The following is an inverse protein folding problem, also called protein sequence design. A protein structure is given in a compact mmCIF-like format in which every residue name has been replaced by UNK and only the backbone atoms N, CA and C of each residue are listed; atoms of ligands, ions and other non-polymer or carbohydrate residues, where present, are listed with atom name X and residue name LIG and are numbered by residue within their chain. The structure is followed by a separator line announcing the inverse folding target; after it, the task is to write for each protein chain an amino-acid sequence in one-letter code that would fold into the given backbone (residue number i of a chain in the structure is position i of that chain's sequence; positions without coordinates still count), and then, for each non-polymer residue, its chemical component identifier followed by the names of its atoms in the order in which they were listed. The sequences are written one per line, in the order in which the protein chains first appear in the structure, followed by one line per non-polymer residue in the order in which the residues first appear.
data_IF_024076313405
#
_entry.id   IF_024076313405
#
_cell.length_a   1.000
_cell.length_b   1.000
_cell.length_c   1.000
_cell.angle_alpha   90.00
_cell.angle_beta   90.00
_cell.angle_gamma   90.00
#
_symmetry.space_group_name_H-M   'P 1'
#
loop_
_entity.id
_entity.type
_entity.pdbx_description
1 polymer ?
#
# COMPACT_ATOMS: atom_id res chain seq x y z
N UNK A 1 24.95 17.57 -21.24
CA UNK A 1 26.42 17.10 -21.52
C UNK A 1 25.92 15.42 -20.81
N UNK A 2 25.40 14.56 -21.11
CA UNK A 2 25.09 13.31 -20.28
C UNK A 2 25.57 12.32 -19.09
N UNK A 3 26.64 12.53 -18.63
CA UNK A 3 27.86 12.14 -18.55
C UNK A 3 27.69 11.47 -16.98
N UNK A 4 27.58 11.72 -16.25
CA UNK A 4 26.85 11.58 -14.70
C UNK A 4 26.00 10.90 -13.93
N UNK A 5 25.39 9.38 -14.98
CA UNK A 5 24.28 9.02 -14.44
C UNK A 5 24.64 8.04 -13.51
N UNK A 6 25.87 7.13 -13.76
CA UNK A 6 26.07 5.78 -12.89
C UNK A 6 26.84 6.10 -11.66
N UNK A 7 26.62 5.62 -10.89
CA UNK A 7 26.98 5.04 -9.63
C UNK A 7 28.23 4.11 -9.86
N UNK A 8 28.71 3.81 -10.69
CA UNK A 8 30.02 2.66 -11.04
C UNK A 8 30.69 3.40 -11.69
N UNK A 9 30.58 4.67 -12.18
CA UNK A 9 31.50 5.81 -12.94
C UNK A 9 32.00 5.44 -14.99
N UNK A 10 30.63 4.15 -15.12
CA UNK A 10 30.99 3.47 -16.37
C UNK A 10 30.48 5.00 -17.46
N UNK A 11 30.85 4.52 -18.61
CA UNK A 11 30.71 5.72 -19.22
C UNK A 11 29.04 4.87 -19.93
N UNK A 12 28.06 5.89 -20.21
CA UNK A 12 26.87 5.29 -20.54
C UNK A 12 26.63 6.09 -22.03
N UNK A 13 25.90 5.41 -23.12
CA UNK A 13 25.48 5.73 -24.48
C UNK A 13 24.34 5.77 -24.74
N UNK A 14 23.74 6.81 -25.00
CA UNK A 14 22.55 7.33 -25.17
C UNK A 14 22.08 7.24 -26.83
N UNK A 15 20.62 6.74 -26.98
CA UNK A 15 20.05 7.18 -28.10
C UNK A 15 19.67 8.49 -28.16
N UNK A 16 19.94 9.09 -29.44
CA UNK A 16 19.56 10.53 -29.78
C UNK A 16 18.19 10.16 -29.86
N UNK A 17 17.45 9.63 -30.17
CA UNK A 17 16.29 9.19 -30.63
C UNK A 17 15.14 8.71 -29.00
N UNK A 18 15.29 8.45 -28.50
CA UNK A 18 14.63 7.85 -27.35
C UNK A 18 15.13 8.17 -25.71
N UNK A 19 16.58 8.91 -26.07
CA UNK A 19 17.23 9.64 -24.70
C UNK A 19 17.49 8.01 -24.00
N UNK A 20 17.22 6.51 -24.21
CA UNK A 20 17.64 5.41 -23.53
C UNK A 20 18.76 5.44 -23.19
N UNK A 21 19.00 5.31 -22.09
CA UNK A 21 21.03 4.85 -21.82
C UNK A 21 21.55 3.44 -21.77
N UNK A 22 21.93 2.85 -22.43
CA UNK A 22 23.08 1.82 -22.84
C UNK A 22 24.08 1.73 -22.42
N UNK A 23 24.25 0.89 -21.43
CA UNK A 23 25.83 0.40 -20.96
C UNK A 23 26.57 0.39 -21.15
N UNK A 24 27.01 -0.15 -22.63
CA UNK A 24 27.65 -0.21 -24.15
C UNK A 24 27.64 0.47 -25.60
N UNK A 25 28.44 0.57 -26.33
CA UNK A 25 28.08 1.21 -27.69
C UNK A 25 27.19 -0.60 -28.51
N UNK A 26 27.94 -1.33 -28.13
CA UNK A 26 27.16 -2.32 -29.26
C UNK A 26 25.57 -2.54 -28.48
N UNK A 27 25.32 -2.33 -27.40
CA UNK A 27 23.95 -2.56 -26.98
C UNK A 27 23.28 -1.08 -27.09
N UNK A 28 23.55 -0.33 -27.51
CA UNK A 28 23.32 1.35 -28.25
C UNK A 28 22.91 0.62 -29.96
N UNK A 29 24.13 0.28 -30.37
CA UNK A 29 23.98 -0.26 -31.83
C UNK A 29 22.45 -1.13 -31.98
N UNK A 30 22.57 -2.43 -31.35
CA UNK A 30 21.37 -3.45 -31.16
C UNK A 30 20.20 -2.69 -31.09
N UNK A 31 20.31 -1.63 -30.33
CA UNK A 31 19.06 -0.92 -29.79
C UNK A 31 18.85 0.23 -30.76
N UNK A 32 19.64 0.76 -31.54
CA UNK A 32 19.31 1.76 -32.57
C UNK A 32 18.60 0.84 -33.98
N UNK A 33 18.56 -0.52 -34.14
CA UNK A 33 17.64 -1.34 -35.28
C UNK A 33 15.92 -1.40 -34.58
N UNK A 34 15.91 -1.73 -33.39
CA UNK A 34 14.89 -1.97 -32.91
C UNK A 34 14.15 -0.40 -32.49
N UNK A 35 14.87 0.41 -32.39
CA UNK A 35 14.46 1.73 -31.91
C UNK A 35 13.89 3.15 -33.20
N UNK A 36 14.61 2.81 -34.35
CA UNK A 36 14.53 3.48 -35.56
C UNK A 36 13.31 2.99 -36.42
N UNK A 37 13.41 1.63 -36.87
CA UNK A 37 13.06 1.31 -37.59
C UNK A 37 11.46 0.82 -37.73
N UNK A 38 10.63 1.57 -37.15
CA UNK A 38 9.38 1.50 -36.39
C UNK A 38 8.80 2.43 -36.34
N UNK A 39 8.33 3.26 -37.67
CA UNK A 39 8.11 4.99 -37.61
C UNK A 39 8.24 5.94 -36.35
N UNK A 40 9.32 6.09 -36.19
CA UNK A 40 9.43 6.85 -34.43
C UNK A 40 8.94 6.62 -33.62
N UNK A 41 8.60 5.20 -33.42
CA UNK A 41 8.00 4.13 -32.09
C UNK A 41 8.49 2.93 -31.64
N UNK A 42 8.84 3.06 -29.85
CA UNK A 42 9.61 1.99 -29.94
C UNK A 42 8.90 0.33 -30.23
N UNK A 43 9.90 -0.21 -31.10
CA UNK A 43 9.56 -1.20 -31.78
C UNK A 43 8.69 -2.94 -31.27
N UNK A 44 7.40 -2.64 -31.24
CA UNK A 44 6.64 -3.82 -30.62
C UNK A 44 6.82 -5.32 -31.14
N UNK A 45 8.04 -5.77 -30.47
CA UNK A 45 8.03 -7.27 -30.53
C UNK A 45 7.14 -8.23 -29.88
N UNK A 46 6.25 -8.84 -30.92
CA UNK A 46 5.43 -9.76 -30.26
C UNK A 46 6.41 -11.26 -30.09
N UNK A 47 6.21 -12.28 -29.09
CA UNK A 47 6.63 -13.05 -28.80
C UNK A 47 6.31 -13.92 -30.37
N UNK A 48 7.08 -15.29 -30.21
CA UNK A 48 6.90 -16.14 -31.52
C UNK A 48 6.01 -16.98 -31.00
N UNK A 49 4.64 -17.44 -31.97
CA UNK A 49 3.71 -18.02 -31.70
C UNK A 49 3.93 -19.30 -30.60
N UNK A 50 3.39 -19.72 -29.79
CA UNK A 50 4.38 -21.38 -28.89
C UNK A 50 4.97 -20.70 -27.75
N UNK A 51 5.31 -19.46 -27.96
CA UNK A 51 6.41 -18.86 -26.36
C UNK A 51 5.22 -18.80 -25.20
N UNK A 52 6.08 -19.30 -24.30
CA UNK A 52 5.28 -19.95 -22.94
C UNK A 52 5.82 -18.61 -22.09
N UNK A 53 5.28 -18.11 -21.13
CA UNK A 53 5.89 -17.34 -19.72
C UNK A 53 5.78 -18.00 -18.88
N UNK A 54 6.88 -17.60 -17.98
CA UNK A 54 7.43 -18.85 -16.87
C UNK A 54 6.81 -17.80 -15.43
N UNK A 55 6.32 -18.09 -15.04
CA UNK A 55 7.20 -17.47 -13.32
C UNK A 55 8.08 -17.53 -12.57
N UNK A 56 9.13 -16.71 -12.51
CA UNK A 56 10.14 -16.96 -11.65
C UNK A 56 9.98 -16.45 -10.45
N UNK A 57 9.41 -15.25 -9.81
CA UNK A 57 9.66 -15.36 -8.51
C UNK A 57 8.86 -15.52 -7.36
N UNK A 58 8.76 -17.21 -7.58
CA UNK A 58 7.86 -17.86 -6.32
C UNK A 58 8.38 -16.97 -5.18
N UNK A 59 8.98 -16.65 -4.71
CA UNK A 59 8.66 -15.79 -3.36
C UNK A 59 7.58 -15.14 -3.35
N UNK A 60 7.16 -14.68 -4.07
CA UNK A 60 6.20 -13.75 -4.13
C UNK A 60 4.82 -13.98 -4.06
N UNK A 61 4.71 -15.35 -4.45
CA UNK A 61 3.01 -15.95 -4.16
C UNK A 61 3.39 -16.71 -2.51
N UNK A 62 4.01 -16.39 -1.83
CA UNK A 62 4.07 -16.56 -0.46
C UNK A 62 3.49 -15.07 0.46
N UNK A 63 2.46 -15.48 1.51
CA UNK A 63 1.75 -14.32 1.88
C UNK A 63 3.18 -13.97 3.12
N UNK A 64 3.02 -12.51 3.00
CA UNK A 64 3.81 -11.80 4.08
C UNK A 64 3.34 -12.17 5.76
N UNK A 65 3.93 -11.99 6.01
CA UNK A 65 3.43 -12.27 7.61
C UNK A 65 2.67 -11.33 8.55
N UNK A 66 3.05 -10.16 8.15
CA UNK A 66 2.45 -9.16 8.75
C UNK A 66 2.40 -8.17 7.47
N UNK A 67 1.04 -7.39 7.52
CA UNK A 67 0.52 -6.30 6.76
C UNK A 67 -0.31 -5.31 7.73
N UNK A 68 0.00 -3.91 7.43
CA UNK A 68 -0.42 -2.86 8.35
C UNK A 68 -1.84 -2.53 7.21
N UNK A 69 -3.28 -2.23 7.50
CA UNK A 69 -4.29 -1.31 7.09
C UNK A 69 -3.82 0.40 7.79
N UNK A 70 -3.96 1.10 7.18
CA UNK A 70 -4.05 1.99 7.74
C UNK A 70 -4.93 3.41 6.52
N UNK A 71 -5.82 4.13 7.22
CA UNK A 71 -6.28 5.26 7.08
C UNK A 71 -6.36 6.66 7.55
N UNK A 72 -6.16 7.92 7.16
CA UNK A 72 -6.28 9.24 7.75
C UNK A 72 -7.65 9.64 7.51
N UNK A 73 -8.03 10.64 8.42
CA UNK A 73 -8.61 12.07 8.35
C UNK A 73 -8.12 12.82 8.60
N UNK A 74 -8.39 13.84 7.55
CA UNK A 74 -8.02 15.61 7.47
C UNK A 74 -9.00 16.43 7.95
N UNK A 75 -8.29 17.54 8.30
CA UNK A 75 -9.47 18.60 8.29
C UNK A 75 -8.78 19.67 6.92
N UNK A 76 -10.04 20.46 6.56
CA UNK A 76 -9.73 21.09 5.21
C UNK A 76 -9.84 22.49 5.96
N UNK A 77 -7.90 22.95 5.81
CA UNK A 77 -7.83 24.32 6.04
C UNK A 77 -8.26 25.52 4.85
N UNK A 78 -8.53 26.65 5.14
CA UNK A 78 -8.55 27.41 3.66
C UNK A 78 -7.29 28.35 3.56
N UNK A 79 -7.24 28.45 2.50
CA UNK A 79 -5.90 29.09 1.99
C UNK A 79 -6.57 30.71 1.36
N UNK A 80 -5.93 31.76 1.97
CA UNK A 80 -6.32 32.88 1.94
C UNK A 80 -6.31 33.14 0.07
N UNK A 81 -6.72 33.29 -0.52
CA UNK A 81 -6.25 33.65 -2.29
C UNK A 81 -5.47 34.30 -2.25
N UNK A 82 -4.17 33.86 -2.59
CA UNK A 82 -3.32 35.08 -2.95
C UNK A 82 -3.29 35.51 -3.92
N UNK A 83 -3.42 37.25 -4.19
CA UNK A 83 -3.06 38.14 -4.78
C UNK A 83 -2.55 37.48 -5.81
N UNK A 84 -2.76 37.72 -7.16
CA UNK A 84 -2.05 37.47 -8.58
C UNK A 84 -0.69 38.46 -8.64
N UNK A 85 0.38 37.80 -8.26
CA UNK A 85 1.48 38.13 -8.50
C UNK A 85 1.91 39.08 -10.15
N UNK A 86 2.23 40.38 -9.67
CA UNK A 86 2.46 41.43 -10.91
C UNK A 86 3.24 41.07 -11.98
N UNK A 87 3.99 39.67 -11.81
CA UNK A 87 4.95 39.02 -12.89
C UNK A 87 4.48 38.11 -13.15
N UNK A 88 4.24 37.50 -14.89
CA UNK A 88 3.85 37.01 -14.70
C UNK A 88 4.32 35.09 -15.23
N UNK A 89 5.03 35.85 -14.75
CA UNK A 89 6.45 33.92 -14.83
C UNK A 89 6.28 33.26 -13.69
N UNK A 90 5.46 33.68 -12.59
CA UNK A 90 5.68 33.22 -11.33
C UNK A 90 3.91 32.95 -11.26
N UNK A 91 2.94 33.10 -12.08
CA UNK A 91 1.93 32.98 -12.04
C UNK A 91 1.25 31.27 -12.21
N UNK A 92 0.91 30.12 -11.48
CA UNK A 92 0.22 29.35 -10.94
C UNK A 92 -0.86 29.67 -11.80
N UNK A 93 -0.85 29.04 -12.33
CA UNK A 93 -2.55 28.85 -13.13
C UNK A 93 -3.72 28.34 -12.48
N UNK A 94 -3.20 27.87 -11.44
CA UNK A 94 -4.05 26.98 -10.16
C UNK A 94 -4.19 27.81 -9.16
N UNK A 95 -5.62 28.56 -8.61
CA UNK A 95 -5.83 28.59 -7.15
C UNK A 95 -6.09 27.86 -6.42
N UNK A 96 -5.15 27.74 -5.13
CA UNK A 96 -4.98 26.98 -4.09
C UNK A 96 -6.01 27.49 -3.31
N UNK A 97 -7.29 26.76 -3.28
CA UNK A 97 -8.27 27.13 -2.24
C UNK A 97 -8.36 26.54 -0.80
N UNK A 98 -7.75 25.20 -0.48
CA UNK A 98 -8.02 24.92 0.95
C UNK A 98 -6.04 23.33 0.27
N UNK A 99 -5.60 23.38 2.13
CA UNK A 99 -4.63 22.82 2.03
C UNK A 99 -5.40 21.65 3.23
N UNK A 100 -5.30 20.05 2.79
CA UNK A 100 -5.67 19.32 3.66
C UNK A 100 -4.45 19.24 4.59
N UNK A 101 -4.95 18.86 6.05
CA UNK A 101 -3.94 18.39 6.92
C UNK A 101 -4.42 17.38 7.70
N UNK A 102 -3.94 16.35 7.89
CA UNK A 102 -3.69 15.01 8.52
C UNK A 102 -4.32 15.81 10.03
N UNK A 103 -5.49 15.10 10.61
CA UNK A 103 -5.96 15.36 11.80
C UNK A 103 -5.91 14.14 12.71
N UNK A 104 -6.44 12.91 12.03
CA UNK A 104 -6.37 11.38 12.68
C UNK A 104 -5.81 10.44 11.88
N UNK A 105 -5.45 9.36 12.25
CA UNK A 105 -5.23 8.49 11.77
C UNK A 105 -5.90 7.11 12.16
N UNK A 106 -6.30 5.98 11.31
CA UNK A 106 -6.41 4.12 12.00
C UNK A 106 -5.56 3.23 11.45
N UNK A 107 -5.32 2.68 11.99
CA UNK A 107 -4.22 1.46 11.92
C UNK A 107 -4.36 -0.05 12.42
N UNK A 108 -3.85 -0.78 11.91
CA UNK A 108 -4.34 -2.24 12.20
C UNK A 108 -3.87 -3.25 11.53
N UNK A 109 -2.37 -3.35 12.42
CA UNK A 109 -1.59 -4.81 12.19
C UNK A 109 -1.96 -6.06 12.15
N UNK A 110 -2.15 -7.19 11.04
CA UNK A 110 -2.86 -8.11 10.99
C UNK A 110 -2.17 -9.04 10.54
N UNK A 111 -1.91 -9.93 11.50
CA UNK A 111 -0.45 -11.29 11.01
C UNK A 111 -1.55 -12.10 9.90
N UNK A 112 -0.69 -12.77 9.32
CA UNK A 112 -1.20 -13.85 8.30
C UNK A 112 -1.89 -15.02 8.73
N UNK A 113 -0.62 -15.56 9.48
CA UNK A 113 -0.64 -16.86 9.94
C UNK A 113 -1.72 -17.43 11.58
N UNK A 114 -1.52 -16.63 12.00
CA UNK A 114 -2.04 -16.38 13.65
C UNK A 114 -2.66 -14.95 14.03
N UNK A 115 -3.96 -14.94 13.98
CA UNK A 115 -4.61 -14.03 14.81
C UNK A 115 -3.94 -13.28 16.49
N UNK A 116 -3.30 -13.77 16.72
CA UNK A 116 -3.17 -14.12 18.51
C UNK A 116 -1.22 -12.92 18.04
N UNK A 117 -1.16 -12.98 16.75
CA UNK A 117 -0.05 -12.01 16.60
C UNK A 117 -0.32 -10.55 15.78
N UNK A 118 -1.44 -10.37 15.87
CA UNK A 118 -2.18 -9.29 14.82
C UNK A 118 -1.64 -7.94 15.98
N UNK A 119 -1.76 -7.06 15.56
CA UNK A 119 -1.57 -6.06 16.69
C UNK A 119 -2.89 -5.50 16.89
N UNK A 120 -3.45 -4.55 17.72
CA UNK A 120 -4.54 -4.01 18.48
C UNK A 120 -4.37 -2.80 17.34
N UNK A 121 -6.18 -2.64 17.14
CA UNK A 121 -6.44 -1.28 16.50
C UNK A 121 -5.46 0.14 17.66
N UNK A 122 -4.76 0.75 16.75
CA UNK A 122 -4.64 2.33 16.90
C UNK A 122 -4.79 3.41 16.34
N UNK A 123 -5.63 4.46 17.22
CA UNK A 123 -6.19 5.78 16.55
C UNK A 123 -5.41 7.09 16.88
N UNK A 124 -4.76 7.97 16.44
CA UNK A 124 -4.93 9.06 17.30
C UNK A 124 -5.32 10.07 16.60
N UNK A 125 -5.82 11.52 17.35
CA UNK A 125 -6.15 12.48 17.00
C UNK A 125 -5.38 13.96 17.40
N UNK A 126 -5.13 14.51 16.29
CA UNK A 126 -3.78 15.54 16.80
C UNK A 126 -3.41 16.20 15.62
N UNK A 127 -2.54 17.44 15.31
CA UNK A 127 -2.40 17.93 14.38
C UNK A 127 -1.43 17.43 13.84
N UNK A 128 -0.50 16.92 14.78
CA UNK A 128 0.68 16.30 14.36
C UNK A 128 0.51 14.62 13.86
N UNK A 129 -0.56 14.16 13.27
CA UNK A 129 -1.36 12.74 13.38
C UNK A 129 -0.30 11.92 12.34
N UNK A 130 0.40 12.47 11.17
CA UNK A 130 1.38 11.89 10.38
C UNK A 130 2.52 11.90 10.64
N UNK A 131 2.71 12.42 11.57
CA UNK A 131 4.24 11.77 12.44
C UNK A 131 4.12 11.19 13.30
N UNK A 132 3.26 11.42 14.41
CA UNK A 132 3.06 9.86 15.25
C UNK A 132 2.36 8.64 13.89
N UNK A 133 1.87 8.98 13.21
CA UNK A 133 1.58 7.83 12.38
C UNK A 133 3.33 6.85 11.84
N UNK A 134 3.69 7.53 11.54
CA UNK A 134 4.79 7.32 10.81
C UNK A 134 5.91 6.55 12.03
N UNK A 135 5.80 7.67 13.22
CA UNK A 135 6.35 6.61 14.66
C UNK A 135 5.92 5.58 14.58
N UNK A 136 4.64 5.21 14.89
CA UNK A 136 3.64 4.04 15.14
C UNK A 136 3.93 3.07 13.74
N UNK A 137 4.21 2.98 13.03
CA UNK A 137 4.52 2.16 11.80
C UNK A 137 5.67 1.60 12.10
N UNK A 138 6.83 2.78 11.90
CA UNK A 138 8.43 2.53 12.44
C UNK A 138 8.19 0.92 13.76
N UNK A 139 7.92 1.69 14.84
CA UNK A 139 7.34 0.99 15.80
C UNK A 139 6.86 0.07 15.16
N UNK A 140 5.57 -0.36 14.90
CA UNK A 140 4.78 -1.88 14.61
C UNK A 140 5.82 -2.67 13.67
N UNK A 141 6.99 -2.04 12.49
CA UNK A 141 7.98 -2.78 11.93
C UNK A 141 9.14 -3.36 12.69
N UNK A 142 9.35 -2.69 13.65
CA UNK A 142 10.25 -3.27 14.36
C UNK A 142 9.76 -4.60 15.07
N UNK A 143 8.41 -4.23 15.78
CA UNK A 143 8.02 -5.57 16.16
C UNK A 143 7.24 -6.96 15.65
N UNK A 144 6.92 -6.81 14.60
CA UNK A 144 6.23 -7.40 13.22
C UNK A 144 8.19 -8.29 13.11
N UNK A 145 9.25 -7.49 13.19
CA UNK A 145 10.28 -8.34 12.81
C UNK A 145 10.87 -9.22 13.81
N UNK A 146 10.63 -8.91 15.27
CA UNK A 146 11.09 -9.54 16.13
C UNK A 146 10.23 -10.72 16.20
N UNK A 147 9.11 -10.73 16.35
CA UNK A 147 8.51 -11.92 15.90
C UNK A 147 8.57 -12.70 15.09
N UNK A 148 8.63 -12.34 13.70
CA UNK A 148 9.57 -13.19 12.77
C UNK A 148 10.74 -13.78 12.98
N UNK A 149 11.59 -13.36 13.59
CA UNK A 149 12.84 -13.72 13.59
C UNK A 149 13.01 -14.99 15.11
N UNK A 150 11.85 -14.91 16.49
CA UNK A 150 11.30 -15.44 17.47
C UNK A 150 10.91 -16.39 17.23
N UNK A 151 9.92 -16.40 16.26
CA UNK A 151 8.23 -17.26 16.33
C UNK A 151 8.17 -18.23 14.52
N UNK A 152 8.78 -17.34 13.81
CA UNK A 152 8.84 -18.01 12.21
C UNK A 152 9.94 -18.62 12.15
N UNK A 153 10.44 -19.55 12.96
CA UNK A 153 12.24 -20.03 12.45
C UNK A 153 11.90 -22.13 13.22
N UNK A 154 10.75 -22.43 13.52
CA UNK A 154 10.47 -23.62 13.64
C UNK A 154 11.05 -24.73 12.54
N UNK A 155 11.33 -25.66 13.22
CA UNK A 155 11.83 -26.65 12.65
C UNK A 155 10.94 -27.40 11.62
N UNK A 156 11.28 -28.20 11.17
CA UNK A 156 10.73 -29.00 9.72
C UNK A 156 9.99 -29.97 11.00
N UNK A 157 9.21 -30.29 10.57
CA UNK A 157 7.98 -31.65 11.20
C UNK A 157 7.66 -32.16 9.92
N UNK A 158 7.73 -33.77 9.61
CA UNK A 158 7.67 -34.97 8.44
C UNK A 158 7.47 -35.75 8.78
N UNK A 159 6.40 -36.49 8.64
CA UNK A 159 5.61 -37.63 8.82
C UNK A 159 6.41 -38.92 8.54
N UNK A 160 6.44 -39.62 8.52
CA UNK A 160 6.47 -41.14 8.06
C UNK A 160 6.23 -41.14 6.45
N UNK A 161 4.93 -40.59 6.29
CA UNK A 161 4.34 -41.00 5.06
C UNK A 161 4.72 -39.94 4.22
N UNK A 162 4.82 -38.92 4.48
CA UNK A 162 5.27 -37.30 3.87
C UNK A 162 6.75 -37.79 2.93
N UNK A 163 7.91 -38.58 4.21
CA UNK A 163 9.28 -38.76 4.21
C UNK A 163 9.11 -39.61 2.91
N UNK A 164 8.24 -41.01 2.79
CA UNK A 164 8.04 -41.55 1.66
C UNK A 164 7.76 -40.98 0.98
N UNK A 165 6.65 -40.23 0.83
CA UNK A 165 6.39 -39.48 -0.36
C UNK A 165 7.02 -38.38 -0.85
N UNK A 166 8.39 -37.93 0.02
CA UNK A 166 9.33 -37.52 -0.40
C UNK A 166 10.79 -38.22 -1.53
N UNK A 167 10.54 -39.71 -1.25
CA UNK A 167 11.36 -40.52 -1.36
C UNK A 167 11.41 -40.80 -3.03
N UNK A 168 10.07 -40.80 -3.85
CA UNK A 168 9.41 -41.25 -4.73
C UNK A 168 8.67 -39.91 -5.65
N UNK A 169 8.83 -38.22 -4.76
CA UNK A 169 8.46 -37.33 -5.73
C UNK A 169 9.35 -36.93 -7.12
N UNK A 170 9.02 -36.97 -8.11
CA UNK A 170 10.04 -36.26 -9.68
C UNK A 170 9.95 -35.17 -9.99
N UNK A 171 8.94 -34.45 -9.49
CA UNK A 171 8.80 -32.95 -9.49
C UNK A 171 8.80 -32.24 -8.75
N UNK A 172 9.48 -30.74 -8.77
CA UNK A 172 9.72 -29.68 -7.76
C UNK A 172 8.50 -28.94 -7.55
N UNK A 173 8.14 -29.16 -6.40
CA UNK A 173 6.25 -28.59 -5.80
C UNK A 173 6.50 -26.89 -6.09
N UNK A 174 7.54 -26.11 -6.19
CA UNK A 174 7.92 -25.08 -5.98
C UNK A 174 7.70 -24.32 -7.34
N UNK A 175 8.33 -25.10 -8.69
CA UNK A 175 8.70 -25.00 -10.07
C UNK A 175 8.28 -26.09 -11.22
N UNK A 176 7.82 -27.23 -10.70
CA UNK A 176 7.07 -27.82 -11.26
C UNK A 176 7.74 -28.62 -12.18
N UNK A 177 9.41 -28.50 -12.19
CA UNK A 177 10.05 -29.05 -13.25
C UNK A 177 11.02 -30.21 -12.21
N UNK A 178 11.56 -31.43 -13.07
CA UNK A 178 11.84 -32.53 -12.72
C UNK A 178 13.00 -32.55 -11.52
N UNK A 179 13.13 -32.75 -10.81
CA UNK A 179 14.12 -32.86 -9.49
C UNK A 179 15.53 -33.28 -9.73
N UNK A 180 15.21 -35.03 -10.78
CA UNK A 180 16.86 -35.42 -11.01
C UNK A 180 17.51 -35.66 -9.53
N UNK A 181 18.66 -35.61 -9.57
CA UNK A 181 19.09 -35.90 -8.10
C UNK A 181 19.35 -34.38 -6.96
N UNK A 182 18.55 -33.50 -7.81
CA UNK A 182 18.78 -32.08 -6.59
C UNK A 182 17.50 -31.83 -5.97
N UNK A 183 17.23 -32.88 -4.82
CA UNK A 183 16.10 -33.29 -3.92
C UNK A 183 16.41 -32.58 -2.32
N UNK A 184 15.86 -31.14 -2.06
CA UNK A 184 15.62 -31.04 -0.71
C UNK A 184 14.36 -30.86 -0.57
N UNK A 185 13.78 -31.39 1.04
CA UNK A 185 12.79 -31.02 1.74
C UNK A 185 12.60 -29.42 1.88
N UNK A 186 11.68 -28.54 1.13
CA UNK A 186 10.84 -27.79 1.93
C UNK A 186 9.82 -27.35 2.52
N UNK A 187 10.27 -26.55 3.57
CA UNK A 187 8.89 -26.94 4.81
C UNK A 187 8.71 -25.17 4.83
N UNK A 188 7.21 -25.14 5.71
CA UNK A 188 7.43 -23.81 6.19
C UNK A 188 7.60 -23.37 7.35
N UNK A 189 8.00 -22.19 7.28
CA UNK A 189 9.55 -22.00 8.82
C UNK A 189 8.39 -21.19 9.65
N UNK A 190 7.08 -20.78 9.81
CA UNK A 190 5.90 -20.47 10.75
C UNK A 190 5.44 -21.68 11.45
N UNK A 191 4.88 -22.26 10.51
CA UNK A 191 3.84 -23.92 11.08
C UNK A 191 4.96 -25.05 11.03
N UNK A 192 6.10 -25.22 10.20
CA UNK A 192 7.15 -25.97 10.48
C UNK A 192 6.90 -26.75 9.55
N UNK A 193 5.54 -27.46 8.70
CA UNK A 193 4.98 -28.49 8.03
C UNK A 193 5.49 -28.62 6.85
N UNK A 194 6.13 -30.09 6.48
CA UNK A 194 6.73 -30.11 5.43
C UNK A 194 5.69 -29.54 4.15
N UNK A 195 6.20 -28.65 2.69
CA UNK A 195 5.18 -28.46 1.91
C UNK A 195 5.53 -29.25 0.85
N UNK A 196 6.93 -30.07 0.60
CA UNK A 196 7.14 -30.77 -0.83
C UNK A 196 8.39 -30.77 -0.89
N UNK A 197 8.68 -31.21 -2.02
CA UNK A 197 10.36 -31.70 -2.38
C UNK A 197 10.76 -30.70 -3.45
N UNK A 198 11.83 -30.15 -3.21
CA UNK A 198 11.78 -29.02 -4.26
C UNK A 198 13.65 -29.07 -4.55
N UNK A 199 14.07 -28.78 -5.53
CA UNK A 199 15.67 -27.94 -5.82
C UNK A 199 16.19 -27.09 -4.47
N UNK A 200 17.33 -27.25 -4.37
CA UNK A 200 18.47 -26.84 -3.55
C UNK A 200 17.92 -25.10 -3.87
N UNK A 201 18.26 -24.36 -5.05
CA UNK A 201 17.94 -23.04 -5.62
C UNK A 201 16.38 -22.80 -5.39
N UNK A 202 15.40 -23.50 -5.78
CA UNK A 202 14.11 -23.21 -5.48
C UNK A 202 14.08 -22.67 -3.97
N UNK A 203 14.34 -23.65 -3.33
CA UNK A 203 14.45 -23.65 -1.65
C UNK A 203 14.09 -22.66 -1.45
N UNK A 204 15.72 -22.15 -1.37
CA UNK A 204 17.02 -21.18 -1.11
C UNK A 204 16.01 -20.05 -1.13
N UNK A 205 15.53 -19.73 -2.24
CA UNK A 205 14.73 -18.54 -3.18
C UNK A 205 12.89 -18.47 -2.21
N UNK A 206 12.61 -19.73 -2.09
CA UNK A 206 11.23 -19.64 -2.07
C UNK A 206 11.29 -19.40 -0.50
N UNK A 207 11.54 -18.27 0.39
CA UNK A 207 11.99 -17.30 1.74
C UNK A 207 11.01 -16.68 1.76
N UNK A 208 10.11 -16.66 2.93
CA UNK A 208 9.49 -15.37 3.80
C UNK A 208 10.34 -14.16 3.93
N UNK A 209 9.26 -13.13 3.10
CA UNK A 209 9.80 -11.63 3.29
C UNK A 209 9.72 -11.37 4.78
N UNK A 210 10.47 -9.61 5.24
CA UNK A 210 10.80 -9.54 6.62
C UNK A 210 9.84 -8.25 6.13
N UNK A 211 9.65 -7.67 5.07
CA UNK A 211 8.84 -6.92 4.14
C UNK A 211 7.57 -6.35 5.14
N UNK A 212 7.14 -5.52 5.53
CA UNK A 212 5.89 -5.17 5.92
C UNK A 212 4.78 -4.21 5.03
N UNK A 213 4.20 -4.75 4.66
CA UNK A 213 3.38 -3.47 3.27
C UNK A 213 2.23 -2.66 4.58
N UNK A 214 2.02 -1.52 4.03
CA UNK A 214 1.62 -0.76 4.55
C UNK A 214 0.29 -0.46 3.69
N UNK A 215 -0.75 -0.74 3.94
CA UNK A 215 -1.26 -0.49 2.72
C UNK A 215 -3.12 0.72 3.21
N UNK A 216 -3.32 1.43 2.16
CA UNK A 216 -4.07 2.51 2.26
C UNK A 216 -4.96 1.90 0.87
N UNK A 217 -6.38 2.77 0.59
CA UNK A 217 -6.77 2.21 -0.29
C UNK A 217 -6.97 3.83 -0.92
N UNK A 218 -6.96 4.32 -2.27
CA UNK A 218 -6.10 5.04 -2.45
C UNK A 218 -4.60 6.13 -2.34
N UNK A 219 -4.31 5.27 -1.80
CA UNK A 219 -2.78 5.90 -1.01
C UNK A 219 -2.08 7.02 -2.39
N UNK A 220 -2.13 6.78 -3.43
CA UNK A 220 -1.48 7.35 -4.70
C UNK A 220 -2.24 8.74 -4.76
N UNK A 221 -3.32 8.59 -4.63
CA UNK A 221 -4.37 9.83 -4.78
C UNK A 221 -4.24 11.25 -3.93
N UNK A 222 -3.75 10.64 -2.35
CA UNK A 222 -4.07 11.10 -1.47
C UNK A 222 -3.17 11.10 -0.31
N UNK A 223 -3.23 9.70 0.45
CA UNK A 223 -2.54 10.17 1.67
C UNK A 223 -1.08 9.70 1.78
N UNK A 224 -0.19 9.40 0.60
CA UNK A 224 0.74 9.70 0.17
C UNK A 224 1.40 10.78 0.50
N UNK A 225 1.00 12.33 0.17
CA UNK A 225 1.75 13.46 -0.12
C UNK A 225 1.45 13.95 1.63
N UNK A 226 0.79 13.66 2.63
CA UNK A 226 0.68 13.93 3.94
C UNK A 226 1.76 12.85 4.63
N UNK A 227 2.02 11.96 3.95
CA UNK A 227 3.07 10.70 4.77
C UNK A 227 4.59 11.56 4.26
N UNK A 228 4.35 11.69 2.45
CA UNK A 228 5.72 12.44 1.72
C UNK A 228 5.83 14.11 3.03
N UNK A 229 5.08 14.59 3.74
CA UNK A 229 5.63 16.03 4.11
C UNK A 229 6.29 15.17 5.60
N UNK A 230 6.04 14.80 6.01
CA UNK A 230 6.74 14.13 7.20
C UNK A 230 8.04 13.42 7.10
N UNK A 231 7.89 12.84 6.46
CA UNK A 231 9.25 11.68 5.44
C UNK A 231 10.42 11.98 6.00
N UNK A 232 11.00 13.25 5.69
CA UNK A 232 12.05 13.81 5.71
C UNK A 232 12.64 14.23 7.18
N UNK A 233 11.59 13.97 8.25
CA UNK A 233 11.87 13.94 9.49
C UNK A 233 12.52 12.62 9.86
N UNK A 234 12.84 11.52 9.13
CA UNK A 234 12.99 10.25 9.78
C UNK A 234 14.46 9.90 8.67
N UNK A 235 15.70 9.75 9.90
CA UNK A 235 17.04 9.04 9.54
C UNK A 235 16.83 7.84 8.82
N UNK A 236 15.84 7.76 7.71
CA UNK A 236 15.74 6.01 6.70
C UNK A 236 15.81 5.93 5.77
N UNK A 237 16.47 5.67 4.93
CA UNK A 237 16.17 5.33 3.29
C UNK A 237 15.01 5.04 2.74
N UNK A 238 14.72 6.46 1.92
CA UNK A 238 13.36 6.62 1.07
C UNK A 238 13.75 5.62 -0.04
N UNK A 239 12.79 4.97 -0.86
CA UNK A 239 13.11 4.53 -1.95
C UNK A 239 11.67 4.51 -2.73
N UNK A 240 11.40 4.84 -3.91
CA UNK A 240 10.59 5.05 -4.56
C UNK A 240 10.47 4.77 -5.36
N UNK A 241 8.91 4.38 -6.35
CA UNK A 241 8.28 4.05 -7.70
C UNK A 241 7.28 4.90 -7.90
N UNK A 242 7.84 6.34 -8.89
CA UNK A 242 6.93 7.06 -8.78
C UNK A 242 6.22 6.79 -10.23
N UNK A 243 4.77 6.99 -10.50
CA UNK A 243 4.15 7.27 -11.27
C UNK A 243 4.10 8.40 -12.59
N UNK A 244 4.44 9.41 -11.83
CA UNK A 244 4.60 10.81 -12.53
C UNK A 244 5.40 11.84 -11.31
N UNK A 245 5.37 13.22 -11.75
CA UNK A 245 6.08 14.00 -10.91
C UNK A 245 5.57 14.30 -9.36
N UNK A 246 4.26 14.30 -9.13
CA UNK A 246 3.29 14.38 -8.13
C UNK A 246 2.70 13.00 -7.58
N UNK A 247 2.42 12.00 -7.80
CA UNK A 247 2.37 10.13 -7.49
C UNK A 247 2.92 9.59 -7.77
N UNK A 248 3.11 8.61 -6.39
CA UNK A 248 3.84 7.67 -6.45
C UNK A 248 2.70 6.57 -6.42
N UNK A 249 3.51 5.14 -7.05
CA UNK A 249 3.03 3.97 -7.55
C UNK A 249 2.86 3.19 -5.80
N UNK A 250 4.21 3.19 -5.51
CA UNK A 250 4.73 2.88 -3.86
C UNK A 250 5.79 3.83 -3.67
N UNK A 251 6.35 3.06 -2.42
CA UNK A 251 6.95 4.01 -1.76
C UNK A 251 7.56 2.97 -0.67
N UNK A 252 9.53 3.07 -0.27
CA UNK A 252 9.49 2.12 1.16
C UNK A 252 10.32 3.06 2.03
N UNK A 253 10.06 2.92 3.08
CA UNK A 253 10.84 3.36 4.60
C UNK A 253 11.70 2.12 4.86
N UNK A 254 13.17 2.77 4.65
CA UNK A 254 14.21 1.76 5.09
C UNK A 254 14.05 0.22 3.98
N UNK A 255 14.16 -0.54 4.91
CA UNK A 255 14.42 -2.02 4.56
C UNK A 255 13.00 -2.78 4.36
N UNK A 256 12.31 -2.40 5.47
CA UNK A 256 11.74 -3.56 5.97
C UNK A 256 9.98 -2.89 5.64
N UNK A 257 9.30 -1.36 5.20
CA UNK A 257 8.22 -0.80 5.56
C UNK A 257 8.14 -0.37 4.01
N UNK A 258 7.04 -0.84 3.53
CA UNK A 258 6.77 -0.74 1.88
C UNK A 258 5.06 -0.34 1.82
N UNK A 259 5.48 0.96 1.32
CA UNK A 259 3.81 1.30 1.23
C UNK A 259 2.90 1.20 -0.10
N UNK A 260 2.04 0.84 -0.30
CA UNK A 260 0.97 0.24 -1.30
C UNK A 260 -0.29 0.86 -1.34
N UNK A 261 -0.66 0.76 -2.57
CA UNK A 261 -2.45 1.15 -2.85
C UNK A 261 -3.30 0.34 -3.06
N UNK A 262 -4.14 -0.31 -2.72
CA UNK A 262 -5.09 -1.12 -2.78
C UNK A 262 -5.77 -0.99 -3.87
N UNK A 263 -6.04 0.25 -4.28
CA UNK A 263 -7.02 0.91 -5.15
C UNK A 263 -6.24 0.56 -6.83
N UNK A 264 -4.98 -0.26 -6.48
CA UNK A 264 -4.08 -0.51 -7.50
C UNK A 264 -4.25 -1.71 -8.25
N UNK A 265 -4.82 -2.65 -7.24
CA UNK A 265 -5.08 -4.16 -7.24
C UNK A 265 -6.84 -4.36 -7.53
N UNK A 266 -7.82 -3.40 -6.67
CA UNK A 266 -8.80 -3.26 -6.86
C UNK A 266 -9.52 -2.11 -7.10
N UNK A 267 -9.83 -1.57 -7.97
CA UNK A 267 -10.21 -0.53 -8.83
C UNK A 267 -11.65 -0.17 -8.73
N UNK A 268 -12.42 0.21 -7.37
CA UNK A 268 -13.34 0.38 -6.87
C UNK A 268 -13.35 1.50 -6.29
N UNK A 269 -14.47 2.07 -5.35
CA UNK A 269 -14.35 2.34 -4.24
C UNK A 269 -15.02 1.71 -3.24
N UNK A 270 -14.34 1.83 -1.92
CA UNK A 270 -14.12 0.68 -0.66
C UNK A 270 -15.91 0.41 -0.64
N UNK A 271 -16.92 1.85 -0.61
CA UNK A 271 -18.30 0.98 -0.64
C UNK A 271 -18.72 0.15 -1.77
N UNK A 272 -18.09 0.43 -2.72
CA UNK A 272 -18.79 -0.62 -3.91
C UNK A 272 -17.95 -1.96 -3.50
N UNK A 273 -16.65 -2.14 -3.25
CA UNK A 273 -16.31 -3.41 -2.44
C UNK A 273 -16.40 -4.20 -1.46
N UNK A 274 -17.37 -3.46 -0.41
CA UNK A 274 -17.78 -3.49 0.92
C UNK A 274 -19.22 -3.76 0.52
N UNK A 275 -19.97 -3.31 -0.45
CA UNK A 275 -21.36 -4.18 -0.46
C UNK A 275 -21.39 -5.29 -1.32
N UNK A 276 -20.03 -5.83 -1.52
CA UNK A 276 -19.99 -7.13 -2.27
C UNK A 276 -19.71 -8.50 -1.35
N UNK A 277 -19.42 -8.01 0.03
CA UNK A 277 -19.02 -8.66 1.12
C UNK A 277 -19.92 -9.09 1.79
N UNK A 278 -20.36 -10.35 2.10
CA UNK A 278 -20.77 -10.99 3.28
C UNK A 278 -20.60 -10.65 5.06
N UNK A 279 -21.79 -11.01 5.85
CA UNK A 279 -21.17 -10.54 7.25
C UNK A 279 -19.98 -11.08 7.52
N UNK A 280 -19.78 -12.63 7.00
CA UNK A 280 -18.76 -13.40 7.36
C UNK A 280 -16.94 -13.35 7.04
N UNK A 281 -17.21 -12.22 5.65
CA UNK A 281 -16.11 -11.75 5.39
C UNK A 281 -15.59 -10.57 6.17
N UNK A 282 -16.43 -10.41 6.86
CA UNK A 282 -15.60 -9.70 7.67
C UNK A 282 -14.59 -9.54 9.04
N UNK A 283 -13.97 -10.41 8.80
CA UNK A 283 -13.08 -11.50 9.91
C UNK A 283 -12.52 -10.21 10.91
N UNK A 284 -12.19 -9.03 10.90
CA UNK A 284 -11.79 -8.67 11.84
C UNK A 284 -13.01 -7.12 12.49
N UNK A 285 -13.40 -6.40 11.43
CA UNK A 285 -14.42 -5.95 12.01
C UNK A 285 -15.42 -6.27 12.59
N UNK A 286 -15.67 -7.61 11.97
CA UNK A 286 -16.94 -8.42 13.23
C UNK A 286 -16.76 -9.06 14.40
N UNK A 287 -15.25 -8.83 14.67
CA UNK A 287 -14.78 -9.72 16.06
C UNK A 287 -15.44 -8.36 16.88
N UNK A 288 -15.06 -7.08 16.66
CA UNK A 288 -15.64 -5.92 18.05
C UNK A 288 -16.86 -5.79 17.65
N UNK A 289 -17.70 -5.42 16.42
CA UNK A 289 -18.66 -4.98 16.27
C UNK A 289 -19.36 -6.15 16.32
N UNK A 290 -20.95 -5.92 16.69
CA UNK A 290 -22.07 -7.17 16.13
C UNK A 290 -23.20 -6.16 16.67
N UNK A 291 -24.18 -7.04 15.27
CA UNK A 291 -25.65 -6.50 15.45
C UNK A 291 -26.03 -5.36 14.63
N UNK A 292 -26.59 -4.20 15.26
CA UNK A 292 -26.78 -3.16 14.77
C UNK A 292 -25.41 -1.92 15.09
N UNK A 293 -24.13 -2.18 15.84
CA UNK A 293 -23.21 -1.38 15.59
C UNK A 293 -22.24 -2.50 14.82
N UNK A 294 -22.05 -3.47 14.19
CA UNK A 294 -21.92 -3.86 12.83
C UNK A 294 -21.89 -2.98 11.55
N UNK A 295 -23.69 -3.17 11.51
CA UNK A 295 -24.05 -2.56 10.02
C UNK A 295 -23.95 -1.20 10.29
N UNK A 296 -23.67 -0.57 11.01
CA UNK A 296 -23.52 0.83 11.26
C UNK A 296 -22.38 0.99 10.89
N UNK A 297 -20.63 0.16 11.20
CA UNK A 297 -19.84 0.62 10.97
C UNK A 297 -19.09 0.19 9.65
N UNK A 298 -19.66 -0.50 9.00
CA UNK A 298 -19.55 -1.49 7.48
C UNK A 298 -20.25 -0.73 6.90
N UNK A 299 -21.13 0.62 6.48
CA UNK A 299 -21.59 1.42 5.86
C UNK A 299 -20.48 2.56 5.82
N UNK A 300 -20.38 3.30 4.41
CA UNK A 300 -20.16 5.09 4.00
C UNK A 300 -20.48 6.29 4.93
N UNK A 301 -19.30 6.13 5.85
CA UNK A 301 -19.28 7.42 6.79
C UNK A 301 -20.06 8.85 5.84
N UNK A 302 -20.57 9.42 6.88
CA UNK A 302 -20.85 10.97 6.44
C UNK A 302 -20.63 12.00 6.82
N UNK A 303 -19.46 12.89 6.56
CA UNK A 303 -18.28 13.42 7.09
C UNK A 303 -19.00 14.75 6.80
N UNK A 304 -18.80 16.10 7.75
CA UNK A 304 -18.51 16.90 7.06
C UNK A 304 -17.74 18.30 6.63
N UNK A 305 -17.26 17.78 5.66
CA UNK A 305 -15.13 18.09 5.44
C UNK A 305 -15.21 19.77 5.52
N UNK A 306 -16.19 20.53 4.73
CA UNK A 306 -15.90 21.86 4.73
C UNK A 306 -16.31 22.23 5.87
N UNK A 307 -17.04 21.48 7.35
CA UNK A 307 -17.29 22.50 8.27
C UNK A 307 -15.53 22.22 9.23
N UNK A 308 -15.06 20.60 9.22
CA UNK A 308 -13.88 20.39 10.28
C UNK A 308 -12.14 21.25 9.16
N UNK A 309 -12.72 22.73 9.25
CA UNK A 309 -11.65 23.60 9.00
C UNK A 309 -10.43 23.90 9.94
N UNK A 310 -10.46 23.39 11.11
CA UNK A 310 -9.87 23.46 11.81
C UNK A 310 -10.02 22.38 13.24
N UNK A 311 -8.66 22.05 13.46
CA UNK A 311 -8.36 21.06 14.52
C UNK A 311 -9.58 21.36 15.75
N UNK A 312 -9.85 22.44 16.46
CA UNK A 312 -10.66 22.71 17.67
C UNK A 312 -11.70 22.18 17.33
N UNK A 313 -12.54 22.22 15.81
CA UNK A 313 -13.94 22.22 15.47
C UNK A 313 -14.30 20.29 15.52
N UNK A 314 -13.04 19.82 16.03
CA UNK A 314 -13.46 18.50 16.52
C UNK A 314 -14.12 18.65 17.92
N UNK A 315 -13.83 19.46 18.85
CA UNK A 315 -14.58 19.43 20.40
C UNK A 315 -15.68 20.07 20.05
N UNK A 316 -16.33 20.50 18.91
CA UNK A 316 -17.67 20.80 18.60
C UNK A 316 -18.45 19.64 19.55
N UNK A 317 -19.64 20.29 19.96
CA UNK A 317 -20.72 19.92 20.98
C UNK A 317 -21.95 20.09 19.44
N UNK A 318 -22.36 18.69 19.44
CA UNK A 318 -23.21 17.93 18.87
C UNK A 318 -23.09 17.76 17.42
N UNK A 319 -23.78 17.25 16.33
CA UNK A 319 -23.63 16.95 15.17
C UNK A 319 -23.82 18.29 14.42
N UNK A 320 -23.15 18.95 13.74
CA UNK A 320 -23.57 20.19 12.82
C UNK A 320 -24.67 19.71 12.21
N UNK A 321 -25.10 21.34 11.43
CA UNK A 321 -26.28 21.03 11.11
C UNK A 321 -26.18 20.87 9.49
N UNK A 322 -27.26 20.20 8.80
CA UNK A 322 -27.46 19.81 7.54
C UNK A 322 -26.35 20.99 6.27
N UNK A 323 -26.85 22.05 6.50
CA UNK A 323 -26.33 23.04 5.72
C UNK A 323 -24.60 23.13 6.16
N UNK A 324 -23.66 22.65 6.88
CA UNK A 324 -22.85 22.64 7.14
C UNK A 324 -22.19 21.43 6.71
N UNK A 325 -22.78 20.11 5.87
CA UNK A 325 -22.42 19.36 4.92
C UNK A 325 -22.57 19.47 3.54
N UNK A 326 -22.52 20.71 3.59
CA UNK A 326 -22.27 21.20 1.86
C UNK A 326 -20.92 20.82 1.37
N UNK A 327 -20.62 20.70 0.02
CA UNK A 327 -19.80 20.04 -0.68
C UNK A 327 -19.30 20.96 -1.52
N UNK A 328 -18.14 22.16 -1.52
CA UNK A 328 -17.46 22.71 -2.45
C UNK A 328 -17.16 22.05 -3.90
N UNK A 329 -16.87 20.74 -3.83
CA UNK A 329 -16.22 19.69 -4.36
C UNK A 329 -17.50 19.91 -5.66
N UNK A 330 -18.41 19.34 -5.27
CA UNK A 330 -19.71 19.03 -5.79
C UNK A 330 -20.37 19.51 -5.95
N UNK A 331 -20.35 20.74 -5.66
CA UNK A 331 -21.09 22.51 -5.33
C UNK A 331 -22.35 21.79 -5.23
N UNK A 332 -22.74 21.00 -3.97
CA UNK A 332 -24.15 20.65 -3.84
C UNK A 332 -24.11 20.55 -2.15
N UNK A 333 -25.68 20.35 -1.97
CA UNK A 333 -25.65 20.30 -0.17
C UNK A 333 -25.79 18.84 0.32
N UNK A 334 -25.79 17.58 0.96
CA UNK A 334 -25.67 16.44 1.62
C UNK A 334 -27.16 15.88 0.88
N UNK A 335 -27.55 14.65 0.54
CA UNK A 335 -29.43 14.17 1.08
C UNK A 335 -29.52 14.51 2.10
N UNK A 336 -30.75 14.41 2.48
CA UNK A 336 -31.65 14.06 3.22
C UNK A 336 -31.28 12.62 4.08
N UNK A 337 -31.25 11.69 3.15
CA UNK A 337 -30.67 10.49 3.58
C UNK A 337 -29.72 9.77 4.28
N UNK A 338 -28.73 11.05 3.58
CA UNK A 338 -27.27 10.98 4.06
C UNK A 338 -27.14 11.45 5.51
N UNK A 339 -27.67 12.25 5.65
CA UNK A 339 -27.78 13.18 6.82
C UNK A 339 -28.63 12.37 7.98
N UNK A 340 -29.64 12.06 7.59
CA UNK A 340 -30.13 11.19 8.68
C UNK A 340 -29.30 9.85 9.31
N UNK A 341 -28.58 9.39 8.23
CA UNK A 341 -27.61 8.11 8.59
C UNK A 341 -26.46 8.94 9.29
N UNK A 342 -26.57 10.07 8.89
CA UNK A 342 -25.08 10.78 10.59
C UNK A 342 -25.66 10.91 11.89
N UNK A 343 -26.99 11.47 11.79
CA UNK A 343 -27.85 11.49 12.94
C UNK A 343 -28.22 10.19 13.55
N UNK A 344 -28.64 9.19 12.93
CA UNK A 344 -28.73 7.84 13.34
C UNK A 344 -27.30 7.57 14.38
N UNK A 345 -26.01 7.44 13.41
CA UNK A 345 -24.67 6.97 13.78
C UNK A 345 -24.24 7.90 15.14
N UNK A 346 -24.85 9.21 15.34
CA UNK A 346 -24.56 10.23 16.34
C UNK A 346 -25.29 9.75 17.68
N UNK A 347 -26.64 9.44 17.57
CA UNK A 347 -27.27 9.01 18.67
C UNK A 347 -27.26 7.66 18.90
N UNK A 348 -27.13 6.56 18.49
CA UNK A 348 -26.85 5.39 18.29
C UNK A 348 -24.73 5.36 19.12
N UNK A 349 -24.25 5.24 18.93
CA UNK A 349 -23.19 5.89 19.64
C UNK A 349 -22.78 6.32 21.12
N UNK A 350 -24.03 7.83 21.19
CA UNK A 350 -23.98 8.70 22.15
C UNK A 350 -22.80 9.50 21.80
N UNK A 351 -22.59 10.06 20.84
CA UNK A 351 -21.27 10.96 20.30
C UNK A 351 -21.70 12.38 20.57
N UNK A 352 -20.64 12.30 21.34
CA UNK A 352 -20.78 14.28 22.12
C UNK A 352 -20.13 15.34 21.37
N UNK A 353 -18.99 14.66 20.37
CA UNK A 353 -17.95 15.74 19.86
C UNK A 353 -17.72 15.48 18.97
N UNK A 354 -17.64 16.22 18.06
CA UNK A 354 -17.05 15.77 16.12
C UNK A 354 -15.45 14.99 16.09
N UNK A 355 -14.75 14.94 17.85
CA UNK A 355 -13.92 14.06 18.15
C UNK A 355 -14.20 12.33 17.95
N UNK A 356 -15.50 11.83 18.24
CA UNK A 356 -15.78 10.73 18.58
C UNK A 356 -16.45 10.48 17.29
#
# INVERSE_FOLDING_TARGET
MLFSVSKHAHKQHFSLHCLHSCVSEEVLEKHKETCLEVNGTQAVILPKEGTKIKFKNHRNSMPVPFVIYADFESILVPEERKEKSENPEDESSTDLYQTHKACSFGLKTVCHYDDKYSGEYKSYVGEDAALVFLKTVVKESFRCREMTDKIFRKKMVITPKEEAEFLVTRNCHICGNDLCEDRVRDHDHVTGKYRGAAHNICNLKYRITWKVPVVFHNLRGYDSHLIMQEIGKFKMDVNVIPNNMEKYISFSLGKNLVFIDSIQFMTSSLEALVSNLSPEDFRIVGKRWKGEDFNLVTQKGVFPYEFLDDISKLNTEGLPSKDQFYSSLYESEVKEEDYEKAQKVWDHFKMKTMRD
#
